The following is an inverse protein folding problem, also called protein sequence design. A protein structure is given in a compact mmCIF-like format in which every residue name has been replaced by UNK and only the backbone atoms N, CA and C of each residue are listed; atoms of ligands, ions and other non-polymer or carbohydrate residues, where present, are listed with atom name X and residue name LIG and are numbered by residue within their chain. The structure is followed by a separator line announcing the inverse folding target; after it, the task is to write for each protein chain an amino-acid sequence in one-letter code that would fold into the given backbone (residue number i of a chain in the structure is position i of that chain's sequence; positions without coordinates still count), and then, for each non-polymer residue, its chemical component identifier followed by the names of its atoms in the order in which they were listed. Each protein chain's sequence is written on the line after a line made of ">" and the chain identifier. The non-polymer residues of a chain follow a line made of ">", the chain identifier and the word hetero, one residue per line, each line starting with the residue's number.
data_IF_899069016568
#
_entry.id   IF_899069016568
#
_cell.length_a   1.000
_cell.length_b   1.000
_cell.length_c   1.000
_cell.angle_alpha   90.00
_cell.angle_beta   90.00
_cell.angle_gamma   90.00
#
_symmetry.space_group_name_H-M   'P 1'
#
loop_
_entity.id
_entity.type
_entity.pdbx_description
1 polymer ?
#
# COMPACT_ATOMS: atom_id res chain seq x y z
N UNK A 1 -6.68 6.72 -24.71
CA UNK A 1 -6.27 5.71 -23.76
C UNK A 1 -5.87 4.74 -24.83
N UNK A 2 -4.38 4.66 -25.24
CA UNK A 2 -3.87 3.70 -26.22
C UNK A 2 -4.06 1.75 -25.47
N UNK A 3 -4.54 1.22 -25.64
CA UNK A 3 -4.47 -0.14 -25.87
C UNK A 3 -2.41 -0.78 -25.55
N UNK A 4 -2.30 -1.13 -24.16
CA UNK A 4 -1.09 -2.14 -23.72
C UNK A 4 -1.03 -3.08 -23.99
N UNK A 5 -0.19 -3.36 -25.18
CA UNK A 5 -0.05 -4.65 -25.41
C UNK A 5 0.16 -5.86 -24.46
N UNK A 6 1.17 -5.53 -23.95
CA UNK A 6 1.45 -6.22 -22.19
C UNK A 6 1.13 -5.80 -20.76
N UNK A 7 0.44 -6.24 -19.91
CA UNK A 7 0.73 -5.33 -18.87
C UNK A 7 2.06 -5.47 -17.97
N UNK A 8 2.17 -3.85 -17.84
CA UNK A 8 3.73 -3.88 -17.25
C UNK A 8 3.11 -4.38 -15.78
N UNK A 9 4.22 -5.32 -15.75
CA UNK A 9 4.62 -5.75 -14.40
C UNK A 9 5.17 -4.47 -13.65
N UNK A 10 4.70 -3.91 -12.64
CA UNK A 10 5.45 -3.18 -12.05
C UNK A 10 5.87 -3.88 -10.76
N UNK A 11 7.10 -4.16 -10.48
CA UNK A 11 7.99 -4.40 -9.66
C UNK A 11 7.19 -4.19 -8.07
N UNK A 12 6.76 -4.91 -7.29
CA UNK A 12 6.44 -4.66 -5.62
C UNK A 12 7.76 -3.95 -5.12
N UNK A 13 7.93 -3.17 -4.78
CA UNK A 13 8.86 -2.32 -4.32
C UNK A 13 8.93 -2.54 -3.25
N UNK A 14 10.08 -3.65 -3.17
CA UNK A 14 11.01 -3.87 -2.21
C UNK A 14 10.02 -4.12 -1.12
N UNK A 15 10.64 -5.51 -0.55
CA UNK A 15 10.42 -5.57 1.18
C UNK A 15 11.73 -4.41 1.68
N UNK A 16 11.61 -3.50 2.74
CA UNK A 16 12.58 -2.94 3.67
C UNK A 16 12.92 -3.65 4.54
N UNK A 17 14.10 -4.05 4.64
CA UNK A 17 14.44 -5.72 5.39
C UNK A 17 13.92 -4.63 7.18
N UNK A 18 13.63 -5.57 7.91
CA UNK A 18 13.78 -5.09 8.99
C UNK A 18 12.37 -4.46 9.49
N UNK A 19 11.33 -3.67 8.29
CA UNK A 19 10.15 -2.63 9.04
C UNK A 19 8.81 -3.38 8.65
N UNK A 20 8.16 -3.10 9.55
CA UNK A 20 6.80 -3.37 9.66
C UNK A 20 6.29 -2.81 10.62
N UNK A 21 4.58 -3.04 9.94
CA UNK A 21 3.69 -2.10 10.23
C UNK A 21 3.39 -2.04 11.78
N UNK A 22 2.79 -1.22 12.80
CA UNK A 22 2.69 -0.72 13.86
C UNK A 22 1.64 -1.45 14.00
N UNK A 23 0.92 -1.21 13.20
CA UNK A 23 -1.05 -1.61 13.44
C UNK A 23 -1.57 -3.07 12.74
N UNK A 24 -0.75 -3.58 11.22
CA UNK A 24 -1.06 -4.68 10.97
C UNK A 24 0.26 -6.03 11.22
N UNK A 25 1.37 -5.33 11.43
CA UNK A 25 2.66 -6.10 11.17
C UNK A 25 3.40 -6.72 10.16
N UNK A 26 2.42 -6.26 8.63
CA UNK A 26 2.88 -6.52 7.48
C UNK A 26 4.27 -5.91 7.42
N UNK A 27 4.95 -6.82 6.68
CA UNK A 27 6.30 -6.60 6.34
C UNK A 27 6.50 -6.04 4.98
N UNK A 28 5.46 -6.60 4.05
CA UNK A 28 4.90 -5.87 2.53
C UNK A 28 3.89 -5.24 2.78
N UNK A 29 4.26 -3.89 1.84
CA UNK A 29 3.13 -2.94 1.44
C UNK A 29 3.38 -1.99 0.32
N UNK A 30 2.67 -1.64 -0.68
CA UNK A 30 3.33 -0.94 -1.85
C UNK A 30 3.43 0.58 -1.31
N UNK A 31 3.37 1.06 -0.28
CA UNK A 31 4.02 2.46 0.19
C UNK A 31 4.23 2.16 1.70
N UNK A 32 5.35 2.80 2.37
CA UNK A 32 5.58 3.15 3.47
C UNK A 32 4.98 4.22 3.82
N UNK A 33 4.34 4.38 4.81
CA UNK A 33 3.40 5.68 5.49
C UNK A 33 3.62 5.56 6.61
N UNK A 34 3.94 6.82 7.79
CA UNK A 34 4.27 7.25 8.81
C UNK A 34 2.53 7.48 9.74
N UNK A 35 2.37 7.20 11.06
CA UNK A 35 1.74 7.92 11.57
C UNK A 35 1.78 9.10 12.39
N UNK A 36 0.71 9.82 12.86
CA UNK A 36 1.15 10.93 13.64
C UNK A 36 2.26 11.15 14.84
N UNK A 37 2.46 9.81 15.18
CA UNK A 37 3.71 9.66 16.03
C UNK A 37 4.87 9.06 15.76
N UNK A 38 5.07 8.83 14.50
CA UNK A 38 6.17 9.12 13.60
C UNK A 38 6.42 7.57 12.83
N UNK A 39 6.02 6.27 13.40
CA UNK A 39 5.93 5.38 13.63
C UNK A 39 5.26 4.85 11.50
N UNK A 40 6.60 3.56 11.36
CA UNK A 40 5.86 3.11 9.93
C UNK A 40 4.94 1.86 9.98
N UNK A 41 3.62 2.68 9.25
CA UNK A 41 2.42 1.82 8.71
C UNK A 41 2.20 1.91 7.53
N UNK A 42 1.88 0.61 7.02
CA UNK A 42 1.89 0.23 5.55
C UNK A 42 0.78 1.08 4.97
N UNK A 43 0.78 1.13 3.63
CA UNK A 43 -0.25 2.08 2.51
C UNK A 43 -1.66 2.09 3.38
N UNK A 44 -2.07 0.49 3.47
CA UNK A 44 -3.51 0.12 3.61
C UNK A 44 -4.02 0.83 4.95
N UNK A 45 -3.21 0.58 6.23
CA UNK A 45 -3.39 0.97 7.40
C UNK A 45 -3.64 3.12 7.08
N UNK A 46 -2.69 3.55 6.52
CA UNK A 46 -2.19 4.49 6.95
C UNK A 46 -3.14 5.53 6.47
N UNK A 47 -4.17 4.91 4.78
CA UNK A 47 -4.84 5.65 4.57
C UNK A 47 -6.38 5.33 5.15
N UNK A 48 -6.58 4.19 5.67
CA UNK A 48 -7.95 4.06 6.21
C UNK A 48 -7.80 4.52 7.97
N UNK A 49 -6.69 5.27 8.62
CA UNK A 49 -6.86 5.95 9.85
C UNK A 49 -6.67 7.35 9.10
N UNK A 50 -6.39 7.78 7.90
CA UNK A 50 -6.92 9.16 7.54
C UNK A 50 -8.09 9.24 7.05
N UNK A 51 -9.04 8.19 6.93
CA UNK A 51 -10.15 8.39 6.05
C UNK A 51 -11.40 8.08 7.44
N UNK A 52 -10.64 7.51 8.31
CA UNK A 52 -11.92 7.16 9.20
C UNK A 52 -11.52 7.17 10.72
N UNK A 53 -10.30 7.93 10.71
CA UNK A 53 -9.69 8.31 12.45
C UNK A 53 -9.45 7.35 13.52
N UNK A 54 -9.69 6.09 12.65
CA UNK A 54 -9.60 5.17 13.42
C UNK A 54 -8.63 3.80 13.06
N UNK A 55 -8.11 3.09 14.02
CA UNK A 55 -6.92 1.94 13.83
C UNK A 55 -7.89 0.83 12.39
N UNK A 56 -7.02 0.53 11.54
CA UNK A 56 -7.89 -0.38 10.40
C UNK A 56 -7.79 -1.61 11.04
N UNK A 57 -9.23 -2.09 11.02
CA UNK A 57 -9.70 -3.69 12.03
C UNK A 57 -8.47 -4.99 11.12
N UNK A 58 -8.00 -5.60 12.19
CA UNK A 58 -7.54 -6.48 11.42
C UNK A 58 -8.17 -7.69 10.85
N UNK A 59 -8.94 -7.83 10.94
CA UNK A 59 -10.29 -8.46 10.24
C UNK A 59 -10.22 -8.12 8.44
N UNK A 60 -10.15 -7.44 8.22
CA UNK A 60 -9.30 -6.48 7.01
C UNK A 60 -8.58 -6.92 6.17
N UNK A 61 -7.66 -7.25 7.08
CA UNK A 61 -5.90 -7.73 6.39
C UNK A 61 -6.09 -8.85 5.69
N UNK A 62 -5.06 -8.49 3.95
CA UNK A 62 -5.09 -9.76 3.36
C UNK A 62 -3.49 -9.78 3.23
N UNK A 63 -3.58 -11.14 2.84
CA UNK A 63 -1.95 -11.69 2.99
C UNK A 63 -1.34 -11.21 1.48
N UNK A 64 -2.25 -11.16 0.49
CA UNK A 64 -1.48 -10.62 -0.63
C UNK A 64 -1.86 -9.39 -1.05
N UNK A 65 -0.94 -8.31 -1.57
CA UNK A 65 -1.12 -7.45 -2.39
C UNK A 65 -2.43 -7.33 -3.29
N UNK A 66 -3.27 -6.74 -3.59
CA UNK A 66 -4.15 -6.94 -4.93
C UNK A 66 -3.57 -5.51 -6.00
N UNK A 67 -3.11 -6.14 -7.46
CA UNK A 67 -3.06 -5.32 -7.80
C UNK A 67 -4.48 -4.33 -9.11
N UNK A 68 -4.31 -3.42 -9.01
CA UNK A 68 -5.35 -2.87 -9.94
C UNK A 68 -4.38 -2.19 -11.84
N UNK A 69 -5.49 -2.32 -12.54
CA UNK A 69 -5.39 -2.19 -14.32
C UNK A 69 -5.03 -0.62 -13.68
N UNK A 70 -4.18 0.09 -14.33
CA UNK A 70 -4.12 1.67 -14.39
C UNK A 70 -4.36 2.04 -15.50
N UNK A 71 -5.43 3.03 -15.87
CA UNK A 71 -5.28 3.90 -16.82
C UNK A 71 -4.57 4.62 -17.05
N UNK A 72 -3.69 4.40 -18.04
CA UNK A 72 -2.51 5.16 -18.52
C UNK A 72 -2.66 6.81 -18.01
N UNK A 73 -1.68 7.40 -17.16
CA UNK A 73 -2.26 8.64 -16.89
C UNK A 73 -1.59 9.64 -18.01
N UNK A 74 -2.35 10.24 -18.59
CA UNK A 74 -1.72 11.29 -19.56
C UNK A 74 -0.73 12.54 -18.57
N UNK A 75 0.71 12.47 -18.55
CA UNK A 75 1.10 13.39 -17.97
C UNK A 75 0.44 14.77 -18.06
N UNK A 76 0.16 15.37 -16.95
CA UNK A 76 -0.46 17.05 -16.76
C UNK A 76 0.84 17.13 -16.30
#
# INVERSE_FOLDING_TARGET
>A
NRPLIRPKKRLIVSKRAGTQCTNCQTTTTTLWRRNASGDPVCNACGLYYKLHQVNRPLTMRKDGIQTRNRKASGKG
#
